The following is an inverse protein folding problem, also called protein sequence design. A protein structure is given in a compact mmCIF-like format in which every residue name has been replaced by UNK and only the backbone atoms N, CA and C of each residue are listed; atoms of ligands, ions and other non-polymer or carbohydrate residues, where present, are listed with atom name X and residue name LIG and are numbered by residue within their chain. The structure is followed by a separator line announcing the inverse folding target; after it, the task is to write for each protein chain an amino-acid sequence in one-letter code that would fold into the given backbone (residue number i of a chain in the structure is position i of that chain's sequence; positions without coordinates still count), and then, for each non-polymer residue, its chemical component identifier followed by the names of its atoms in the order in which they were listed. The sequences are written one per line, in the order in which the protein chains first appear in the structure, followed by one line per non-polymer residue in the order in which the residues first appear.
data_IF_626030692697
#
_entry.id   IF_626030692697
#
_cell.length_a   1.000
_cell.length_b   1.000
_cell.length_c   1.000
_cell.angle_alpha   90.00
_cell.angle_beta   90.00
_cell.angle_gamma   90.00
#
_symmetry.space_group_name_H-M   'P 1'
#
loop_
_entity.id
_entity.type
_entity.pdbx_description
1 polymer ?
#
# COMPACT_ATOMS: atom_id res chain seq x y z
N UNK A 1 -3.14 10.11 -9.19
CA UNK A 1 -2.15 10.32 -7.15
C UNK A 1 -0.66 11.24 -7.34
N UNK A 2 -0.10 12.29 -7.72
CA UNK A 2 0.46 13.27 -7.49
C UNK A 2 0.40 14.40 -6.89
N UNK A 3 1.51 15.32 -6.53
CA UNK A 3 1.38 16.70 -5.85
C UNK A 3 0.66 17.37 -6.37
N UNK A 4 0.27 17.07 -7.71
CA UNK A 4 -0.48 18.36 -8.54
C UNK A 4 -1.41 17.74 -8.34
N UNK A 5 -2.38 16.62 -8.20
CA UNK A 5 -3.45 16.40 -7.82
C UNK A 5 -4.32 16.56 -6.28
N UNK A 6 -3.03 17.11 -5.68
CA UNK A 6 -3.07 17.16 -4.12
C UNK A 6 -4.02 18.41 -3.60
N UNK A 7 -3.75 19.30 -3.88
CA UNK A 7 -4.49 20.85 -3.86
C UNK A 7 -5.60 20.73 -4.81
N UNK A 8 -5.91 20.02 -5.89
CA UNK A 8 -6.87 20.49 -6.93
C UNK A 8 -8.06 19.90 -5.94
N UNK A 9 -9.50 20.90 -6.46
CA UNK A 9 -10.57 20.42 -6.37
C UNK A 9 -11.18 19.29 -7.27
N UNK A 10 -12.50 18.83 -6.65
CA UNK A 10 -13.28 18.22 -7.59
C UNK A 10 -13.93 18.85 -9.11
N UNK A 11 -13.88 18.36 -10.25
CA UNK A 11 -15.04 19.02 -10.79
C UNK A 11 -16.87 18.53 -10.36
N UNK A 12 -17.47 19.57 -10.96
CA UNK A 12 -18.73 19.01 -10.63
C UNK A 12 -19.34 18.16 -11.17
N UNK A 13 -18.51 17.14 -12.24
CA UNK A 13 -18.58 15.76 -12.74
C UNK A 13 -17.66 14.96 -11.92
N UNK A 14 -17.04 14.91 -11.52
CA UNK A 14 -15.88 13.85 -10.32
C UNK A 14 -16.87 14.19 -8.69
N UNK A 15 -17.27 15.46 -8.57
CA UNK A 15 -18.25 15.65 -7.78
C UNK A 15 -20.17 14.10 -7.66
N UNK A 16 -20.09 14.53 -9.07
CA UNK A 16 -21.35 13.72 -9.18
C UNK A 16 -21.09 12.28 -9.31
N UNK A 17 -20.26 11.56 -9.72
CA UNK A 17 -19.56 10.29 -9.80
C UNK A 17 -19.22 10.24 -8.19
N UNK A 18 -18.78 10.77 -7.34
CA UNK A 18 -17.85 10.64 -6.03
C UNK A 18 -19.76 9.86 -5.24
N UNK A 19 -20.48 11.15 -5.16
CA UNK A 19 -21.66 10.89 -4.66
C UNK A 19 -22.64 9.85 -5.16
N UNK A 20 -22.50 9.24 -6.28
CA UNK A 20 -23.31 7.98 -7.34
C UNK A 20 -22.93 7.27 -6.76
N UNK A 21 -21.05 7.21 -6.69
CA UNK A 21 -20.53 6.03 -5.83
C UNK A 21 -20.52 5.33 -4.29
N UNK A 22 -21.03 6.67 -3.38
CA UNK A 22 -21.37 6.62 -1.88
C UNK A 22 -23.06 6.23 -1.65
N UNK A 23 -23.92 6.61 -2.84
CA UNK A 23 -25.47 5.80 -2.57
C UNK A 23 -25.26 4.78 -3.16
N UNK A 24 -24.54 4.16 -3.78
CA UNK A 24 -24.99 2.77 -4.05
C UNK A 24 -24.92 1.34 -2.96
N UNK A 25 -25.80 0.50 -2.90
CA UNK A 25 -26.10 -0.72 -2.28
C UNK A 25 -24.44 -1.04 -1.89
N UNK A 26 -24.40 -1.52 -0.79
CA UNK A 26 -23.21 -2.31 0.02
C UNK A 26 -22.34 -3.32 -0.79
N UNK A 27 -23.06 -3.66 -1.90
CA UNK A 27 -22.55 -4.92 -2.23
C UNK A 27 -22.14 -4.81 -3.54
N UNK A 28 -22.95 -3.45 -4.06
CA UNK A 28 -22.19 -3.36 -5.70
C UNK A 28 -20.76 -2.35 -5.72
N UNK A 29 -20.55 -3.41 -7.11
CA UNK A 29 -19.16 -2.76 -7.36
C UNK A 29 -19.18 -1.60 -7.75
N UNK A 30 -18.28 -0.34 -7.41
CA UNK A 30 -18.53 1.02 -7.65
C UNK A 30 -17.17 1.57 -8.90
N UNK A 31 -16.35 0.60 -8.67
CA UNK A 31 -14.94 0.80 -9.48
C UNK A 31 -14.26 -0.72 -9.78
N UNK A 32 -13.82 -0.66 -11.09
CA UNK A 32 -12.87 -2.15 -11.11
C UNK A 32 -11.84 -1.25 -11.75
N UNK A 33 -10.73 -2.60 -11.93
CA UNK A 33 -9.66 -2.64 -12.68
C UNK A 33 -8.34 -3.26 -12.79
N UNK A 34 -7.98 -3.72 -13.58
CA UNK A 34 -7.40 -5.19 -13.62
C UNK A 34 -7.78 -6.27 -12.96
N UNK A 35 -7.78 -6.90 -11.94
CA UNK A 35 -7.96 -7.99 -11.16
C UNK A 35 -8.55 -7.61 -9.90
N UNK A 36 -8.81 -6.14 -9.69
CA UNK A 36 -9.41 -5.88 -8.10
C UNK A 36 -11.07 -5.06 -8.75
N UNK A 37 -11.89 -5.24 -8.01
CA UNK A 37 -13.15 -4.93 -7.93
C UNK A 37 -13.16 -4.06 -6.33
N UNK A 38 -13.99 -3.05 -6.45
CA UNK A 38 -14.21 -1.96 -4.83
C UNK A 38 -15.55 -1.99 -4.95
N UNK A 39 -16.25 -2.30 -4.02
CA UNK A 39 -18.08 -2.47 -3.50
C UNK A 39 -18.03 -1.09 -3.16
N UNK A 40 -19.50 -0.48 -2.85
CA UNK A 40 -19.64 0.27 -2.26
C UNK A 40 -19.50 0.84 -0.69
N UNK A 41 -19.59 -0.06 -0.14
CA UNK A 41 -18.60 -0.99 1.19
C UNK A 41 -17.77 -0.49 1.38
N UNK A 42 -16.46 -0.82 0.77
CA UNK A 42 -15.41 -0.36 0.50
C UNK A 42 -14.91 0.81 0.04
N UNK A 43 -15.44 0.97 -0.64
CA UNK A 43 -15.67 2.67 -1.48
C UNK A 43 -16.09 3.74 0.11
N UNK A 44 -16.89 3.39 0.51
CA UNK A 44 -17.20 3.84 1.35
C UNK A 44 -16.22 4.47 2.58
N UNK A 45 -15.39 3.37 2.61
CA UNK A 45 -14.00 3.72 3.66
C UNK A 45 -12.98 4.53 3.60
N UNK A 46 -13.54 5.24 2.45
CA UNK A 46 -12.76 6.94 1.83
C UNK A 46 -13.48 8.44 2.65
N UNK A 47 -14.86 7.87 3.29
CA UNK A 47 -14.75 8.93 4.39
C UNK A 47 -13.70 9.18 5.12
N UNK A 48 -14.39 10.56 5.69
CA UNK A 48 -13.77 10.91 6.76
C UNK A 48 -13.37 10.49 7.97
N UNK A 49 -12.76 10.15 9.00
CA UNK A 49 -13.05 8.86 9.86
C UNK A 49 -13.03 7.55 9.89
N UNK A 50 -12.93 7.04 8.48
CA UNK A 50 -12.74 5.45 8.43
C UNK A 50 -11.81 5.39 7.99
N UNK A 51 -10.92 4.13 8.22
CA UNK A 51 -9.60 3.03 7.56
C UNK A 51 -10.13 2.43 7.02
N UNK A 52 -9.12 2.58 5.62
CA UNK A 52 -9.13 2.15 4.52
C UNK A 52 -8.96 0.39 4.73
N UNK A 53 -9.77 -0.40 4.16
CA UNK A 53 -9.42 -1.67 4.21
C UNK A 53 -8.80 -2.20 3.01
N UNK A 54 -8.40 -3.67 2.61
CA UNK A 54 -7.75 -4.21 1.54
C UNK A 54 -8.17 -3.71 -0.01
N UNK A 55 -9.35 -3.96 0.41
CA UNK A 55 -9.88 -3.64 -1.56
C UNK A 55 -9.59 -2.33 -1.67
N UNK A 56 -9.39 -1.09 -0.64
CA UNK A 56 -8.69 0.23 -1.63
C UNK A 56 -7.64 -0.12 -1.57
N UNK A 57 -6.56 -0.39 -0.57
CA UNK A 57 -5.22 -0.56 -0.79
C UNK A 57 -4.67 -1.19 -1.71
N UNK A 58 -5.56 -2.41 -2.44
CA UNK A 58 -4.55 -3.22 -3.31
C UNK A 58 -5.39 -2.69 -4.77
N UNK A 59 -6.67 -1.86 -5.05
CA UNK A 59 -6.96 -1.56 -5.82
C UNK A 59 -6.04 0.16 -6.38
N UNK A 60 -5.61 0.39 -5.25
CA UNK A 60 -4.57 1.24 -5.70
C UNK A 60 -3.41 1.20 -5.75
N UNK A 61 -3.09 0.01 -5.41
CA UNK A 61 -1.64 -0.43 -5.65
C UNK A 61 -1.72 -1.02 -7.26
N UNK A 62 -2.37 -1.53 -7.67
CA UNK A 62 -3.09 -1.64 -8.94
C UNK A 62 -3.12 -0.41 -9.88
N UNK A 63 -3.57 0.84 -9.14
CA UNK A 63 -3.58 2.15 -10.51
C UNK A 63 -1.63 2.45 -10.10
N UNK A 64 -1.55 2.24 -9.13
CA UNK A 64 0.02 2.50 -9.02
C UNK A 64 0.90 1.94 -9.65
N UNK A 65 1.04 1.06 -9.79
CA UNK A 65 1.89 -0.09 -10.67
C UNK A 65 1.82 0.48 -12.28
N UNK A 66 0.16 0.55 -12.74
CA UNK A 66 -0.10 0.79 -13.93
C UNK A 66 0.41 2.63 -14.13
N UNK A 67 0.50 3.45 -13.49
CA UNK A 67 1.14 4.25 -13.61
C UNK A 67 2.96 4.51 -13.19
N UNK A 68 3.91 3.79 -12.96
CA UNK A 68 4.79 4.29 -12.51
C UNK A 68 5.44 3.11 -12.99
N UNK A 69 6.02 2.75 -13.89
CA UNK A 69 6.78 1.65 -14.83
C UNK A 69 8.36 1.26 -14.20
N UNK A 70 8.68 2.24 -13.05
CA UNK A 70 9.76 1.90 -12.56
C UNK A 70 9.78 1.66 -11.22
N UNK A 71 8.38 1.50 -10.57
CA UNK A 71 8.40 0.76 -9.24
C UNK A 71 7.18 -0.18 -9.55
N UNK A 72 7.48 -1.16 -8.18
CA UNK A 72 6.59 -2.35 -8.10
C UNK A 72 5.62 -1.94 -6.59
N UNK A 73 4.38 -2.15 -6.71
CA UNK A 73 3.64 -2.10 -5.69
C UNK A 73 3.16 -3.02 -5.32
N UNK A 74 3.23 -4.25 -4.11
CA UNK A 74 2.79 -5.36 -3.66
C UNK A 74 1.02 -5.44 -3.01
N UNK A 75 0.57 -5.94 -2.91
CA UNK A 75 -0.39 -6.56 -2.49
C UNK A 75 -0.22 -6.15 -1.00
N UNK A 76 -1.54 -6.46 -0.36
CA UNK A 76 -1.48 -6.66 0.91
C UNK A 76 -1.08 -7.94 1.96
N UNK A 77 -1.72 -8.91 1.11
CA UNK A 77 -1.55 -10.42 1.45
C UNK A 77 0.43 -10.54 1.37
N UNK A 78 1.07 -10.48 0.61
CA UNK A 78 2.44 -10.34 0.47
C UNK A 78 3.02 -10.14 2.42
N UNK A 79 2.50 -9.10 2.48
CA UNK A 79 3.21 -8.59 3.87
C UNK A 79 2.36 -9.66 5.14
N UNK A 80 1.53 -10.21 4.99
CA UNK A 80 1.08 -11.94 5.93
C UNK A 80 1.81 -12.91 5.45
N UNK A 81 2.38 -12.79 4.28
CA UNK A 81 3.51 -14.14 3.75
C UNK A 81 4.84 -13.94 4.98
N UNK A 82 5.09 -12.60 5.27
CA UNK A 82 6.36 -12.15 5.82
C UNK A 82 6.34 -12.48 7.23
N UNK A 83 4.69 -12.89 7.64
CA UNK A 83 4.57 -12.75 9.33
C UNK A 83 4.71 -14.10 9.37
N UNK A 84 5.61 -14.70 10.22
CA UNK A 84 5.04 -15.57 11.33
C UNK A 84 5.94 -15.76 12.12
N UNK A 85 5.39 -15.76 13.40
CA UNK A 85 5.82 -14.96 14.89
C UNK A 85 6.77 -15.88 15.25
N UNK A 86 7.68 -16.40 15.08
CA UNK A 86 8.66 -16.88 15.68
C UNK A 86 9.56 -18.29 14.36
N UNK A 87 9.27 -17.91 13.23
CA UNK A 87 9.82 -19.04 12.01
C UNK A 87 10.18 -17.63 11.11
N UNK A 88 11.31 -18.59 10.28
CA UNK A 88 11.54 -18.15 8.85
C UNK A 88 10.05 -18.23 8.09
N UNK A 89 9.91 -16.73 7.51
CA UNK A 89 8.43 -16.91 6.58
C UNK A 89 8.75 -18.13 5.64
N UNK A 90 7.23 -18.62 5.26
CA UNK A 90 7.22 -20.17 4.51
C UNK A 90 8.13 -19.87 2.88
N UNK A 91 9.17 -20.20 3.45
CA UNK A 91 10.53 -19.59 1.76
C UNK A 91 9.61 -20.15 0.77
N UNK A 92 9.04 -21.20 0.66
CA UNK A 92 8.35 -22.12 -0.74
C UNK A 92 7.55 -21.45 -1.30
N UNK A 93 6.57 -20.84 -0.46
CA UNK A 93 5.43 -19.73 -0.66
C UNK A 93 5.98 -18.68 -1.26
N UNK A 94 6.84 -17.80 -0.81
CA UNK A 94 7.43 -17.03 -1.20
C UNK A 94 8.14 -16.90 -2.58
N UNK A 95 8.93 -17.92 -3.02
CA UNK A 95 9.54 -18.52 -4.24
C UNK A 95 8.48 -18.38 -5.35
N UNK A 96 6.95 -18.90 -4.56
CA UNK A 96 5.97 -19.35 -5.62
C UNK A 96 5.49 -17.84 -6.37
N UNK A 97 5.37 -17.19 -5.22
CA UNK A 97 5.48 -15.31 -5.66
C UNK A 97 5.68 -14.76 -6.57
N UNK A 98 7.21 -15.55 -6.86
CA UNK A 98 8.19 -14.50 -7.61
C UNK A 98 8.71 -15.26 -9.09
N UNK A 99 7.42 -16.38 -9.42
CA UNK A 99 7.40 -16.75 -11.04
C UNK A 99 6.48 -15.58 -11.52
N UNK A 100 6.64 -15.43 -12.80
CA UNK A 100 5.96 -14.66 -13.45
C UNK A 100 4.86 -14.90 -14.01
N UNK A 101 4.37 -16.08 -13.71
CA UNK A 101 2.83 -16.23 -13.42
C UNK A 101 2.38 -16.24 -12.36
N UNK A 102 2.17 -15.43 -11.67
CA UNK A 102 2.15 -15.60 -10.17
C UNK A 102 1.28 -13.93 -9.94
N UNK A 103 0.34 -14.26 -9.54
CA UNK A 103 -0.89 -12.75 -9.12
C UNK A 103 -0.49 -11.61 -9.03
N UNK A 104 0.40 -12.15 -7.83
CA UNK A 104 1.34 -10.43 -7.01
C UNK A 104 2.42 -10.05 -7.91
N UNK A 105 2.69 -10.13 -9.61
CA UNK A 105 3.61 -9.28 -10.10
C UNK A 105 5.02 -9.48 -9.30
N UNK A 106 5.08 -10.32 -8.46
CA UNK A 106 6.61 -9.75 -7.85
C UNK A 106 7.56 -10.46 -8.28
N UNK A 107 7.34 -11.57 -9.37
CA UNK A 107 8.60 -11.74 -10.77
C UNK A 107 9.18 -10.68 -11.37
N UNK A 108 8.10 -9.90 -11.65
CA UNK A 108 8.78 -8.70 -12.37
C UNK A 108 9.96 -8.24 -11.41
N UNK A 109 10.02 -7.99 -10.04
CA UNK A 109 11.16 -7.66 -9.44
C UNK A 109 12.83 -7.93 -10.30
N UNK A 110 12.80 -9.25 -10.55
CA UNK A 110 13.90 -9.30 -10.96
C UNK A 110 13.84 -10.01 -12.65
N UNK A 111 12.68 -9.73 -13.16
CA UNK A 111 12.81 -10.10 -14.88
C UNK A 111 12.65 -8.91 -15.52
N UNK A 112 12.27 -7.35 -14.77
CA UNK A 112 12.01 -5.82 -15.41
C UNK A 112 13.24 -5.30 -15.20
N UNK A 113 14.33 -4.97 -15.73
CA UNK A 113 15.65 -3.84 -15.48
C UNK A 113 14.96 -2.62 -15.16
N UNK A 114 14.07 -2.57 -15.10
CA UNK A 114 13.54 -0.65 -15.29
C UNK A 114 12.69 -0.70 -13.54
N UNK A 115 12.19 -1.73 -12.85
CA UNK A 115 12.28 -1.52 -11.77
C UNK A 115 13.33 -1.37 -10.86
N UNK A 116 13.16 -0.18 -10.08
CA UNK A 116 14.28 0.41 -9.43
C UNK A 116 13.76 0.41 -7.88
N UNK A 117 12.55 0.51 -7.34
CA UNK A 117 11.56 0.48 -6.35
C UNK A 117 10.68 -0.59 -6.11
N UNK A 118 10.40 -1.14 -5.02
CA UNK A 118 10.01 -2.00 -4.49
C UNK A 118 9.18 -1.59 -3.29
N UNK A 119 7.50 -1.36 -3.07
CA UNK A 119 6.63 -0.70 -2.45
C UNK A 119 5.97 -1.97 -1.63
N UNK A 120 5.64 -2.45 -0.35
CA UNK A 120 5.34 -3.15 0.27
C UNK A 120 3.87 -2.52 1.55
N UNK A 121 2.95 -2.70 1.33
CA UNK A 121 1.86 -2.22 2.20
C UNK A 121 1.86 -3.07 3.80
N UNK A 122 1.85 -2.71 4.66
CA UNK A 122 2.10 -3.31 5.98
C UNK A 122 0.97 -3.21 6.70
N UNK A 123 -0.07 -4.08 7.13
CA UNK A 123 -1.32 -4.00 8.09
C UNK A 123 -0.23 -4.82 9.35
N UNK A 124 0.16 -3.48 10.14
CA UNK A 124 0.75 -3.70 11.47
C UNK A 124 -0.25 -4.25 12.41
N UNK A 125 -0.18 -5.51 12.86
CA UNK A 125 -0.83 -6.11 13.95
C UNK A 125 -2.45 -5.98 13.56
N UNK A 126 -2.74 -5.88 12.26
CA UNK A 126 -4.46 -5.61 11.86
C UNK A 126 -5.33 -4.24 12.37
N UNK A 127 -3.93 -3.42 12.78
CA UNK A 127 -4.94 -2.31 13.26
C UNK A 127 -3.66 -0.73 12.95
N UNK A 128 -2.62 -1.02 11.75
CA UNK A 128 -2.20 0.30 11.41
C UNK A 128 -1.23 0.19 9.97
N UNK A 129 -1.84 1.15 9.13
CA UNK A 129 -0.75 0.64 7.92
C UNK A 129 0.18 1.46 7.93
N UNK A 130 1.21 0.90 7.27
CA UNK A 130 2.46 1.54 7.30
C UNK A 130 2.69 0.81 6.08
N UNK A 131 3.78 1.56 5.16
CA UNK A 131 4.48 0.94 4.08
C UNK A 131 5.67 0.93 3.75
N UNK A 132 6.80 0.08 3.46
CA UNK A 132 8.16 -0.14 3.42
C UNK A 132 8.52 0.14 2.15
N UNK A 133 9.56 0.93 1.56
CA UNK A 133 10.01 0.97 0.21
C UNK A 133 11.34 0.54 0.17
N UNK A 134 11.77 -0.58 -0.55
CA UNK A 134 12.85 -1.22 -1.06
C UNK A 134 13.18 -0.55 -2.20
N UNK A 135 14.46 0.47 -2.10
CA UNK A 135 14.78 1.21 -2.97
C UNK A 135 16.35 0.85 -3.53
N UNK A 136 16.13 0.29 -5.01
CA UNK A 136 17.41 -0.90 -5.39
C UNK A 136 18.57 -0.23 -5.75
N UNK A 137 18.65 1.26 -6.20
CA UNK A 137 19.28 2.39 -7.05
C UNK A 137 20.08 2.79 -5.20
N UNK A 138 19.37 2.85 -4.53
CA UNK A 138 19.87 3.91 -2.98
C UNK A 138 20.51 2.56 -2.52
N UNK A 139 20.16 1.62 -2.61
CA UNK A 139 20.69 0.50 -1.91
C UNK A 139 20.05 0.41 -0.15
N UNK A 140 18.88 0.72 0.02
CA UNK A 140 17.83 0.79 1.02
C UNK A 140 16.31 0.20 1.30
N UNK A 141 15.77 0.02 2.81
CA UNK A 141 14.98 -0.36 3.03
C UNK A 141 14.57 0.55 4.08
N UNK A 142 13.54 0.93 3.79
CA UNK A 142 13.01 2.36 4.78
C UNK A 142 11.51 1.73 5.05
N UNK A 143 10.91 1.95 6.53
CA UNK A 143 9.57 1.69 6.75
C UNK A 143 9.02 3.49 7.17
N UNK A 144 7.72 3.91 6.21
CA UNK A 144 7.44 4.88 6.16
C UNK A 144 5.74 5.13 7.46
N UNK A 145 5.74 5.49 8.53
CA UNK A 145 4.93 5.49 9.38
C UNK A 145 4.23 6.60 9.78
N UNK A 146 3.15 6.88 9.50
CA UNK A 146 2.52 8.22 9.72
C UNK A 146 2.10 8.59 11.36
N UNK A 147 2.38 7.90 12.07
CA UNK A 147 1.72 7.37 13.81
C UNK A 147 3.03 7.42 14.88
N UNK A 148 4.06 6.81 14.19
CA UNK A 148 5.20 6.74 15.09
C UNK A 148 6.38 6.94 14.46
N UNK A 149 7.58 6.58 15.25
CA UNK A 149 8.87 6.79 14.99
C UNK A 149 9.73 6.47 15.80
N UNK A 150 9.84 5.23 15.33
CA UNK A 150 11.10 4.40 15.89
C UNK A 150 12.90 4.23 15.19
N UNK A 151 13.67 3.58 15.70
CA UNK A 151 15.06 3.46 15.22
C UNK A 151 15.37 2.54 14.84
N UNK A 152 14.10 1.09 14.22
CA UNK A 152 14.64 0.35 14.10
C UNK A 152 13.69 -0.57 13.71
N UNK A 153 12.69 -1.04 12.11
CA UNK A 153 12.01 -1.68 11.76
C UNK A 153 12.16 -2.56 11.92
N UNK A 154 11.17 -3.72 11.97
CA UNK A 154 10.35 -5.01 12.23
C UNK A 154 10.75 -5.45 10.62
N UNK A 155 9.71 -4.55 9.78
CA UNK A 155 9.36 -5.18 8.32
C UNK A 155 10.30 -4.82 7.38
N UNK A 156 11.40 -3.16 7.62
CA UNK A 156 12.17 -3.32 6.76
C UNK A 156 13.33 -4.65 6.87
N UNK A 157 13.33 -5.07 8.14
CA UNK A 157 14.10 -5.91 8.27
C UNK A 157 13.87 -7.04 7.63
N UNK A 158 12.62 -7.78 7.93
CA UNK A 158 11.97 -8.60 7.07
C UNK A 158 11.95 -8.71 5.37
N UNK A 159 11.97 -7.53 4.72
CA UNK A 159 11.64 -7.36 3.52
C UNK A 159 13.22 -7.36 3.23
N UNK A 160 14.11 -6.95 3.99
CA UNK A 160 15.68 -7.26 3.61
C UNK A 160 15.98 -8.41 3.47
N UNK A 161 15.12 -9.31 4.53
CA UNK A 161 16.36 -10.57 4.25
C UNK A 161 15.07 -11.07 3.45
N UNK A 162 13.93 -11.06 2.83
CA UNK A 162 13.33 -11.82 2.02
C UNK A 162 14.63 -11.20 0.45
N UNK A 163 14.58 -10.09 0.18
CA UNK A 163 15.83 -9.68 -0.63
C UNK A 163 16.66 -10.40 -0.80
N UNK A 164 17.44 -10.13 -0.06
CA UNK A 164 18.51 -11.28 0.27
C UNK A 164 18.22 -12.77 -0.63
N UNK A 165 17.58 -13.63 0.35
CA UNK A 165 17.07 -14.79 -0.11
C UNK A 165 16.69 -15.23 -1.71
N UNK A 166 15.52 -14.51 -2.21
CA UNK A 166 15.54 -13.87 -3.27
C UNK A 166 16.39 -13.94 -4.34
N UNK A 167 17.43 -13.00 -4.31
CA UNK A 167 18.14 -12.72 -4.85
C UNK A 167 19.60 -13.92 -4.84
N UNK A 168 19.78 -14.29 -4.40
CA UNK A 168 20.54 -16.07 -4.21
C UNK A 168 19.43 -16.66 -4.81
N UNK A 169 18.12 -17.01 -4.77
CA UNK A 169 17.79 -17.63 -5.59
C UNK A 169 18.08 -18.08 -6.98
N UNK A 170 17.48 -16.54 -7.70
CA UNK A 170 17.42 -16.44 -9.32
C UNK A 170 18.89 -15.59 -9.36
N UNK A 171 19.74 -15.88 -8.83
CA UNK A 171 21.53 -15.87 -9.13
C UNK A 171 21.40 -14.12 -9.24
N UNK A 172 20.28 -13.25 -8.60
CA UNK A 172 20.64 -12.10 -9.38
C UNK A 172 22.06 -11.32 -8.56
N UNK A 173 22.59 -10.25 -8.63
CA UNK A 173 23.41 -9.84 -7.69
C UNK A 173 23.20 -7.64 -7.62
N UNK A 174 23.78 -7.75 -6.76
CA UNK A 174 23.46 -6.48 -6.26
C UNK A 174 24.87 -6.23 -5.68
N UNK A 175 25.48 -4.61 -5.69
CA UNK A 175 26.50 -4.21 -4.83
C UNK A 175 26.40 -3.25 -4.26
N UNK A 176 26.11 -2.60 -2.86
CA UNK A 176 26.33 -4.26 -1.90
C UNK A 176 25.28 -4.62 -1.98
N UNK A 177 25.07 -6.39 -1.45
CA UNK A 177 24.26 -7.44 -1.73
C UNK A 177 23.28 -6.87 -0.59
N UNK A 178 21.69 -7.47 -0.33
CA UNK A 178 20.70 -7.01 0.15
C UNK A 178 21.13 -6.91 1.56
N UNK A 179 21.83 -7.95 2.33
CA UNK A 179 21.84 -7.91 3.55
C UNK A 179 23.19 -6.62 4.31
N UNK A 180 23.66 -6.17 3.68
CA UNK A 180 23.94 -4.78 3.94
C UNK A 180 23.29 -3.69 3.64
N UNK A 181 22.13 -3.62 2.98
CA UNK A 181 21.11 -2.47 2.97
C UNK A 181 20.79 -1.76 4.41
N UNK A 182 20.93 -0.50 4.43
CA UNK A 182 20.56 -0.38 5.57
C UNK A 182 18.47 -0.32 5.99
N UNK A 183 17.79 -0.69 6.74
CA UNK A 183 16.98 -0.94 7.39
C UNK A 183 16.51 -0.58 8.67
N UNK A 184 15.76 0.53 8.14
CA UNK A 184 15.24 1.89 8.80
C UNK A 184 13.98 2.05 9.14
N UNK A 185 13.44 3.05 9.81
CA UNK A 185 12.90 3.85 9.71
C UNK A 185 12.74 5.34 9.56
N UNK A 186 12.01 5.59 8.45
CA UNK A 186 12.54 6.95 7.55
C UNK A 186 12.25 8.19 8.93
N UNK A 187 12.69 8.90 9.21
CA UNK A 187 13.18 9.69 9.79
C UNK A 187 12.29 10.63 10.17
N UNK A 188 11.36 11.09 9.08
CA UNK A 188 10.52 11.78 8.16
C UNK A 188 9.66 11.74 7.82
N UNK A 189 8.12 11.53 8.03
CA UNK A 189 7.07 10.95 7.10
C UNK A 189 5.85 11.98 7.35
N UNK A 190 5.57 12.35 6.57
CA UNK A 190 3.88 13.05 6.87
C UNK A 190 2.88 12.34 7.64
N UNK A 191 2.76 13.16 8.65
CA UNK A 191 2.44 12.49 10.59
C UNK A 191 0.86 12.65 9.83
N UNK A 192 -0.21 11.71 10.38
CA UNK A 192 -1.30 11.86 10.47
C UNK A 192 -2.04 12.20 12.31
N UNK A 193 -2.79 12.94 12.29
CA UNK A 193 -3.70 13.83 13.30
C UNK A 193 -4.37 12.89 14.11
N UNK A 194 -4.68 11.29 13.68
CA UNK A 194 -6.30 10.98 14.06
C UNK A 194 -5.52 9.31 14.08
N UNK A 195 -6.46 8.37 13.97
CA UNK A 195 -6.14 7.05 14.57
C UNK A 195 -6.40 6.39 13.25
N UNK A 196 -7.05 6.67 11.96
CA UNK A 196 -7.95 6.16 10.93
C UNK A 196 -7.05 6.46 10.04
N UNK A 197 -6.34 7.71 9.48
CA UNK A 197 -6.16 7.89 8.36
C UNK A 197 -4.68 7.39 7.50
N UNK A 198 -4.22 6.17 8.59
CA UNK A 198 -2.88 5.64 7.86
C UNK A 198 -2.88 5.05 6.86
N UNK A 199 -3.45 4.71 6.36
CA UNK A 199 -4.20 3.89 4.67
C UNK A 199 -3.70 4.89 3.80
N UNK A 200 -4.27 6.70 3.64
CA UNK A 200 -4.23 7.52 3.36
C UNK A 200 -3.22 7.98 3.43
N UNK A 201 -2.48 8.07 3.99
CA UNK A 201 -0.78 8.50 4.14
C UNK A 201 -0.33 7.30 3.82
N UNK A 202 -0.39 6.30 4.11
CA UNK A 202 0.38 4.89 3.24
C UNK A 202 0.37 5.26 1.74
N UNK A 203 -0.80 5.12 1.50
CA UNK A 203 -0.74 5.59 -0.23
C UNK A 203 0.16 6.62 -0.67
N UNK A 204 -0.32 7.99 -0.20
CA UNK A 204 0.22 8.78 -0.61
C UNK A 204 1.53 9.17 -0.76
N UNK A 205 2.29 8.62 0.62
CA UNK A 205 3.82 8.50 0.44
C UNK A 205 4.39 7.51 -0.22
N UNK A 206 3.70 6.09 -0.59
CA UNK A 206 4.24 5.45 -1.77
C UNK A 206 4.31 5.94 -2.95
N UNK A 207 2.86 6.60 -3.21
CA UNK A 207 3.13 7.27 -4.01
C UNK A 207 4.14 8.49 -4.79
N UNK A 208 4.03 9.25 -3.82
CA UNK A 208 5.22 10.99 -3.83
C UNK A 208 6.57 10.46 -3.54
N UNK A 209 7.19 8.97 -2.96
CA UNK A 209 7.89 8.80 -3.33
C UNK A 209 8.31 7.69 -4.33
N UNK A 210 7.40 7.55 -5.44
CA UNK A 210 7.87 6.37 -6.73
C UNK A 210 7.82 8.04 -7.87
N UNK A 211 6.91 9.10 -7.55
CA UNK A 211 6.82 10.16 -8.40
C UNK A 211 8.59 11.20 -8.49
N UNK A 212 9.09 10.56 -6.79
CA UNK A 212 9.94 11.52 -6.56
C UNK A 212 11.10 11.27 -5.86
N UNK A 213 12.07 9.99 -6.62
CA UNK A 213 13.23 10.17 -6.62
C UNK A 213 14.31 11.02 -5.96
N UNK A 214 14.34 12.33 -6.12
CA UNK A 214 15.25 13.51 -6.03
C UNK A 214 14.55 14.97 -5.39
N UNK A 215 13.12 15.05 -4.75
CA UNK A 215 13.06 16.55 -5.06
C UNK A 215 11.79 16.49 -3.84
N UNK A 216 10.32 15.63 -3.95
CA UNK A 216 9.50 15.85 -3.41
C UNK A 216 9.01 15.71 -2.28
N UNK A 217 9.78 14.84 -1.31
CA UNK A 217 9.99 14.68 0.43
C UNK A 217 10.29 15.72 0.86
N UNK A 218 10.99 16.98 0.02
CA UNK A 218 11.71 18.47 0.45
C UNK A 218 10.14 19.01 1.05
N UNK A 219 9.35 18.67 -0.16
CA UNK A 219 7.95 19.77 0.24
C UNK A 219 7.54 19.46 1.13
N UNK A 220 6.67 18.41 1.90
CA UNK A 220 6.45 18.39 2.81
C UNK A 220 7.33 18.27 4.19
N UNK A 221 8.41 18.06 3.99
CA UNK A 221 9.51 18.39 5.08
C UNK A 221 9.46 20.00 5.72
N UNK A 222 9.65 21.06 4.67
CA UNK A 222 9.63 22.37 4.54
C UNK A 222 8.92 23.06 5.84
N UNK A 223 7.36 22.40 6.09
CA UNK A 223 6.44 22.59 7.53
C UNK A 223 6.78 22.26 8.41
N UNK A 224 7.98 21.50 9.03
CA UNK A 224 8.51 21.20 10.00
C UNK A 224 8.73 22.50 11.29
N UNK A 225 7.61 23.46 11.20
CA UNK A 225 7.65 24.54 12.09
C UNK A 225 6.41 24.93 12.35
N UNK A 226 5.29 23.86 12.46
CA UNK A 226 4.14 24.26 13.08
C UNK A 226 3.94 23.43 14.71
N UNK A 227 2.78 24.06 15.36
CA UNK A 227 2.56 23.83 16.49
C UNK A 227 1.54 22.67 16.67
N UNK A 228 2.31 21.93 17.74
CA UNK A 228 0.97 20.61 17.82
C UNK A 228 -0.23 20.64 17.56
N UNK A 229 -0.85 21.61 18.02
CA UNK A 229 -2.54 21.66 17.67
C UNK A 229 -2.61 22.54 16.33
N UNK A 230 -1.71 23.02 15.44
CA UNK A 230 -1.94 23.08 14.07
C UNK A 230 -1.89 21.80 13.18
N UNK A 231 -0.65 20.90 13.56
CA UNK A 231 -0.69 19.51 13.40
C UNK A 231 -2.36 18.65 13.54
N UNK A 232 -3.32 18.93 14.35
CA UNK A 232 -4.30 17.96 14.19
C UNK A 232 -4.95 18.78 13.28
N UNK A 233 -5.72 20.09 12.71
CA UNK A 233 -6.43 20.29 12.26
C UNK A 233 -5.79 20.25 10.55
N UNK A 234 -4.81 20.72 9.98
CA UNK A 234 -3.80 20.43 9.23
C UNK A 234 -3.77 18.84 8.51
N UNK A 235 -3.88 18.23 9.70
CA UNK A 235 -3.36 16.49 9.24
C UNK A 235 -4.52 15.90 9.20
N UNK A 236 -6.02 16.55 9.76
CA UNK A 236 -7.57 15.86 9.89
C UNK A 236 -7.59 16.33 8.10
N UNK A 237 -7.90 17.87 7.85
CA UNK A 237 -7.70 18.43 6.53
C UNK A 237 -7.07 18.02 5.04
N UNK A 238 -5.51 16.91 5.54
CA UNK A 238 -4.80 16.08 4.97
C UNK A 238 -5.24 15.50 4.25
N UNK A 239 -5.49 14.54 5.63
CA UNK A 239 -6.21 13.30 5.32
C UNK A 239 -7.52 13.07 3.94
N UNK A 240 -8.52 14.21 4.20
CA UNK A 240 -9.91 14.11 4.02
C UNK A 240 -9.43 14.40 2.23
N UNK A 241 -8.15 15.43 2.39
CA UNK A 241 -7.93 15.64 0.63
C UNK A 241 -6.70 14.50 0.11
N UNK A 242 -6.46 13.51 0.66
CA UNK A 242 -5.89 11.96 0.61
C UNK A 242 -6.57 11.43 -0.19
N UNK A 243 -7.73 11.58 0.70
CA UNK A 243 -8.86 10.61 0.56
C UNK A 243 -9.74 11.29 -0.88
N UNK A 244 -9.82 12.19 -0.90
CA UNK A 244 -10.74 12.82 -2.23
C UNK A 244 -9.46 12.55 -3.72
N UNK A 245 -8.29 12.73 -3.60
CA UNK A 245 -7.50 11.80 -4.24
C UNK A 245 -7.78 10.61 -4.91
N UNK A 246 -7.53 10.06 -3.71
CA UNK A 246 -7.72 8.61 -3.86
C UNK A 246 -8.97 8.07 -4.59
N UNK A 247 -10.15 8.35 -4.53
CA UNK A 247 -11.41 8.29 -4.69
C UNK A 247 -11.48 9.07 -5.98
N UNK A 248 -10.78 10.12 -6.45
CA UNK A 248 -10.63 10.62 -7.84
C UNK A 248 -10.18 9.58 -8.78
N UNK A 249 -8.82 9.45 -8.04
CA UNK A 249 -8.33 7.91 -9.01
C UNK A 249 -8.76 6.81 -9.10
N UNK A 250 -9.74 5.96 -8.22
CA UNK A 250 -10.46 5.58 -8.40
C UNK A 250 -11.50 5.00 -9.85
N UNK A 251 -12.27 6.27 -9.59
CA UNK A 251 -13.29 6.07 -10.61
C UNK A 251 -13.09 6.64 -11.77
N UNK A 252 -11.77 7.64 -12.08
CA UNK A 252 -11.57 7.71 -13.43
C UNK A 252 -10.63 6.52 -14.25
N UNK A 253 -10.41 5.60 -13.76
CA UNK A 253 -9.52 4.05 -14.01
C UNK A 253 -10.58 3.35 -14.55
N UNK A 254 -11.61 3.53 -13.54
CA UNK A 254 -13.32 2.83 -13.75
C UNK A 254 -13.94 2.72 -15.13
N UNK A 255 -13.52 4.56 -15.29
CA UNK A 255 -14.07 5.04 -16.48
C UNK A 255 -13.72 4.48 -17.84
N UNK A 256 -12.45 4.66 -17.98
CA UNK A 256 -11.39 4.08 -19.29
C UNK A 256 -11.86 2.78 -19.60
N UNK A 257 -11.59 1.55 -18.57
CA UNK A 257 -11.80 -0.11 -18.50
C UNK A 257 -13.39 -0.42 -18.82
N UNK A 258 -14.89 0.73 -18.39
CA UNK A 258 -16.06 1.04 -18.90
C UNK A 258 -16.09 0.65 -20.38
N UNK A 259 -15.30 1.70 -21.31
CA UNK A 259 -15.19 1.49 -22.15
C UNK A 259 -14.52 0.05 -23.53
N UNK A 260 -13.85 -0.53 -22.23
CA UNK A 260 -13.30 -1.57 -23.12
C UNK A 260 -12.63 -2.79 -22.61
N UNK A 261 -13.59 -3.42 -22.53
CA UNK A 261 -13.93 -5.07 -22.51
C UNK A 261 -13.82 -5.92 -20.72
N UNK A 262 -14.35 -6.39 -20.91
CA UNK A 262 -14.99 -8.04 -19.32
C UNK A 262 -13.29 -7.98 -19.33
N UNK A 263 -13.07 -8.46 -18.38
CA UNK A 263 -11.69 -9.54 -18.14
C UNK A 263 -12.73 -10.68 -17.26
N UNK A 264 -12.04 -11.75 -17.28
CA UNK A 264 -12.57 -12.90 -16.79
C UNK A 264 -12.61 -12.91 -15.00
N UNK A 265 -13.54 -12.88 -14.33
CA UNK A 265 -13.44 -13.38 -12.82
C UNK A 265 -12.58 -14.42 -12.66
N UNK A 266 -11.49 -14.03 -11.64
CA UNK A 266 -10.82 -15.34 -11.85
C UNK A 266 -11.71 -15.46 -9.89
N UNK A 267 -12.10 -17.27 -9.71
CA UNK A 267 -12.53 -17.30 -7.80
C UNK A 267 -11.36 -17.78 -7.22
N UNK A 268 -11.10 -17.03 -6.46
CA UNK A 268 -10.62 -17.51 -5.07
C UNK A 268 -11.34 -18.44 -4.11
N UNK A 269 -11.31 -19.19 -3.99
CA UNK A 269 -11.83 -20.51 -3.33
C UNK A 269 -11.53 -20.16 -2.14
N UNK A 270 -12.73 -19.58 -1.24
CA UNK A 270 -12.11 -19.56 0.75
C UNK A 270 -12.00 -20.98 1.00
N UNK A 271 -10.89 -21.45 1.44
CA UNK A 271 -10.71 -22.49 2.06
C UNK A 271 -11.15 -22.18 3.31
N UNK A 272 -12.38 -22.46 3.71
CA UNK A 272 -13.53 -22.84 5.45
C UNK A 272 -12.40 -23.63 6.32
N UNK A 273 -11.87 -23.30 7.26
CA UNK A 273 -10.81 -23.98 7.97
C UNK A 273 -10.94 -22.84 9.52
N UNK A 274 -12.36 -22.67 10.12
CA UNK A 274 -13.03 -22.32 11.18
C UNK A 274 -13.12 -23.50 12.08
N UNK A 275 -12.13 -23.97 12.65
CA UNK A 275 -12.46 -25.28 13.54
C UNK A 275 -11.38 -24.79 14.64
N UNK A 276 -12.38 -23.28 15.51
CA UNK A 276 -11.40 -22.77 16.79
C UNK A 276 -12.19 -23.50 18.03
N UNK A 277 -11.88 -24.75 18.17
CA UNK A 277 -13.04 -25.47 19.63
C UNK A 277 -12.62 -24.22 21.17
N UNK A 278 -13.35 -23.83 21.17
CA UNK A 278 -13.17 -22.76 22.56
C UNK A 278 -13.61 -23.74 23.98
N UNK A 279 -12.35 -23.35 24.30
CA UNK A 279 -12.31 -24.04 25.90
C UNK A 279 -12.51 -23.24 26.66
N UNK A 280 -13.26 -24.05 27.42
CA UNK A 280 -14.15 -23.22 28.90
C UNK A 280 -13.24 -23.60 29.62
N UNK A 281 -13.31 -21.84 30.70
CA UNK A 281 -12.50 -22.39 31.94
C UNK A 281 -12.93 -23.01 33.41
N UNK A 282 -12.13 -23.99 34.06
CA UNK A 282 -12.46 -24.49 35.10
C UNK A 282 -12.93 -25.89 34.94
N UNK A 283 -12.89 -26.84 35.84
CA UNK A 283 -12.07 -26.89 37.33
C UNK A 283 -11.44 -28.05 37.81
N UNK A 284 -10.52 -27.89 38.77
CA UNK A 284 -9.67 -28.72 39.43
C UNK A 284 -8.20 -29.60 38.97
#
# INVERSE_FOLDING_TARGET
MGPDDYDRSFTDQEEQAYATAMARPDHSVVASFQAFDVSAKSFRRLQSGCWLNDDVINYCTAILNARDSHALYLDTIFCTLLKRRNEKYDYQKIVQCTTPQHPSGLGKLFVDPNVTMLFVPAHVRSTHWTVVCADLEAHTVTEYNSLHHSSRSMYAGAIRHFMQDIYTQHGATSEPQPEAWPAKYARYAPQQADLCSCGAFMLMTASWLALDASTAFDYALRRGSMGQQEWTQAGLQQSDQMRRVIARAMLAVSDEVGESGEAPAVQLEEDDDDDIQLVEPGEV
#
